data_IF_213034620664
#
_entry.id   IF_213034620664
#
_cell.length_a   1.000
_cell.length_b   1.000
_cell.length_c   1.000
_cell.angle_alpha   90.00
_cell.angle_beta   90.00
_cell.angle_gamma   90.00
#
_symmetry.space_group_name_H-M   'P 1'
#
loop_
_entity.id
_entity.type
_entity.pdbx_description
1 polymer ?
#
# COMPACT_ATOMS: atom_id res chain seq x y z
N UNK A 1 -5.17 30.25 -7.10
CA UNK A 1 -5.07 29.60 -6.04
C UNK A 1 -5.40 28.33 -5.53
N UNK A 2 -4.71 27.40 -6.02
CA UNK A 2 -5.56 25.82 -5.94
C UNK A 2 -5.72 25.53 -4.43
N UNK A 3 -7.10 25.77 -3.99
CA UNK A 3 -7.46 24.28 -2.65
C UNK A 3 -6.85 23.31 -2.93
N UNK A 4 -5.82 22.70 -1.55
CA UNK A 4 -5.94 21.35 -1.69
C UNK A 4 -6.70 20.59 -1.69
N UNK A 5 -6.93 19.80 -2.03
CA UNK A 5 -8.46 18.61 -2.10
C UNK A 5 -8.49 17.73 -0.75
N UNK A 6 -9.04 17.89 0.10
CA UNK A 6 -8.96 17.04 1.10
C UNK A 6 -8.81 16.00 1.08
N UNK A 7 -7.30 15.16 1.37
CA UNK A 7 -7.31 13.72 1.29
C UNK A 7 -7.86 12.56 1.57
N UNK A 8 -9.02 13.46 2.79
CA UNK A 8 -10.30 11.91 2.53
C UNK A 8 -11.02 11.92 1.59
N UNK A 9 -11.59 13.01 0.27
CA UNK A 9 -11.97 12.77 -0.67
C UNK A 9 -11.65 11.65 -1.83
N UNK A 10 -10.18 11.92 -1.52
CA UNK A 10 -9.33 10.84 -2.44
C UNK A 10 -9.52 9.53 -2.25
N UNK A 11 -9.44 9.18 -0.54
CA UNK A 11 -8.95 8.07 0.02
C UNK A 11 -11.11 7.16 -0.08
N UNK A 12 -12.16 8.05 0.40
CA UNK A 12 -13.32 7.52 -0.09
C UNK A 12 -13.27 7.00 -1.86
N UNK A 13 -13.11 7.98 -2.60
CA UNK A 13 -12.82 7.37 -3.92
C UNK A 13 -12.32 6.17 -4.36
N UNK A 14 -11.25 6.01 -3.46
CA UNK A 14 -10.11 5.04 -3.49
C UNK A 14 -10.79 3.55 -3.16
N UNK A 15 -11.06 3.64 -2.25
CA UNK A 15 -12.30 2.64 -0.99
C UNK A 15 -13.50 1.97 -1.97
N UNK A 16 -13.99 3.24 -2.66
CA UNK A 16 -15.43 3.05 -3.35
C UNK A 16 -14.59 2.25 -4.86
N UNK A 17 -13.69 2.07 -5.55
CA UNK A 17 -13.17 1.32 -6.26
C UNK A 17 -11.90 0.15 -5.88
N UNK A 18 -12.06 -0.07 -4.90
CA UNK A 18 -11.38 -1.39 -4.16
C UNK A 18 -12.77 -1.98 -4.46
N UNK A 19 -12.01 -3.59 -4.57
CA UNK A 19 -13.38 -4.49 -4.60
C UNK A 19 -13.63 -5.10 -3.37
N UNK A 20 -14.83 -5.59 -3.31
CA UNK A 20 -15.18 -6.59 -2.39
C UNK A 20 -14.54 -7.82 -1.81
N UNK A 21 -13.54 -7.96 -2.48
CA UNK A 21 -12.31 -9.57 -1.62
C UNK A 21 -11.27 -8.31 -0.93
N UNK A 22 -10.86 -7.39 -1.28
CA UNK A 22 -10.06 -6.63 -0.86
C UNK A 22 -10.80 -5.71 0.25
N UNK A 23 -11.80 -5.67 0.58
CA UNK A 23 -12.27 -4.55 1.63
C UNK A 23 -12.61 -5.69 2.58
N UNK A 24 -12.95 -6.82 2.60
CA UNK A 24 -13.00 -8.20 3.19
C UNK A 24 -11.83 -8.33 4.21
N UNK A 25 -10.73 -8.28 3.22
CA UNK A 25 -9.05 -8.26 3.83
C UNK A 25 -8.85 -6.86 4.88
N UNK A 26 -9.17 -6.15 4.56
CA UNK A 26 -8.83 -5.14 5.25
C UNK A 26 -9.93 -5.04 6.89
N UNK A 27 -10.78 -5.57 6.26
CA UNK A 27 -11.87 -6.15 7.67
C UNK A 27 -11.41 -6.80 8.27
N UNK A 28 -10.77 -7.49 8.27
CA UNK A 28 -10.20 -8.54 8.78
C UNK A 28 -8.69 -8.83 9.40
N UNK A 29 -8.52 -7.25 8.69
CA UNK A 29 -6.92 -6.88 9.44
C UNK A 29 -6.94 -7.15 11.03
N UNK A 30 -6.26 -7.65 12.19
CA UNK A 30 -5.66 -7.89 13.38
C UNK A 30 -5.17 -6.11 13.83
N UNK A 31 -5.58 -5.98 14.83
CA UNK A 31 -5.28 -4.63 16.12
C UNK A 31 -3.51 -4.49 15.56
N UNK A 32 -3.34 -3.54 15.06
CA UNK A 32 -1.67 -2.99 15.00
C UNK A 32 -0.94 -3.34 13.39
N UNK A 33 -1.78 -3.74 12.99
CA UNK A 33 -1.88 -4.34 11.13
C UNK A 33 -2.25 -3.46 10.39
N UNK A 34 -1.58 -3.26 9.51
CA UNK A 34 -2.12 -2.61 8.00
C UNK A 34 -1.98 -3.32 6.71
N UNK A 35 -2.42 -2.58 5.62
CA UNK A 35 -2.12 -3.52 4.33
C UNK A 35 -2.18 -2.31 2.97
N UNK A 36 -0.53 -2.53 2.46
CA UNK A 36 -0.16 -1.88 1.19
C UNK A 36 -0.61 -2.30 0.82
N UNK A 37 -1.81 -1.77 -0.88
CA UNK A 37 -2.52 -2.47 -1.89
C UNK A 37 -2.00 -1.68 -2.88
N UNK A 38 -0.96 -2.32 -3.68
CA UNK A 38 -1.11 -1.63 -5.33
C UNK A 38 -2.12 -1.25 -5.90
N UNK A 39 -2.88 -0.07 -6.13
CA UNK A 39 -4.10 0.55 -6.80
C UNK A 39 -3.59 0.67 -8.32
N UNK A 40 -2.66 0.66 -8.86
CA UNK A 40 -2.01 0.97 -10.20
C UNK A 40 -1.05 0.30 -10.84
N UNK A 41 -0.43 0.98 -11.95
CA UNK A 41 0.49 -0.08 -12.58
C UNK A 41 0.61 -1.36 -12.70
N UNK A 42 1.94 -2.09 -13.23
CA UNK A 42 2.09 -3.44 -13.18
C UNK A 42 1.28 -4.33 -11.68
N UNK A 43 2.10 -4.33 -10.81
CA UNK A 43 1.51 -4.77 -9.85
C UNK A 43 0.40 -4.09 -9.05
N UNK A 44 -0.27 -3.74 -10.05
CA UNK A 44 -1.79 -3.61 -9.68
C UNK A 44 -2.37 -4.53 -8.80
N UNK A 45 -3.29 -4.66 -8.02
CA UNK A 45 -4.16 -5.87 -6.62
C UNK A 45 -2.70 -6.43 -6.27
N UNK A 46 -1.34 -6.27 -5.93
CA UNK A 46 -0.63 -6.79 -4.99
C UNK A 46 -0.99 -6.44 -3.54
N UNK A 47 -1.13 -7.08 -2.54
CA UNK A 47 -1.36 -6.92 -1.64
C UNK A 47 -0.38 -7.27 -0.38
N UNK A 48 0.07 -6.99 0.53
CA UNK A 48 1.36 -6.73 1.34
C UNK A 48 1.41 -6.20 2.80
N UNK A 49 0.91 -7.29 3.79
CA UNK A 49 1.06 -6.89 4.97
C UNK A 49 1.67 -6.60 5.41
N UNK A 50 1.15 -5.07 6.87
CA UNK A 50 2.70 -4.51 7.89
C UNK A 50 1.89 -5.30 9.05
N UNK A 51 2.83 -5.93 10.00
CA UNK A 51 2.69 -6.28 11.19
C UNK A 51 3.58 -6.16 11.75
N UNK A 52 4.26 -5.12 11.83
CA UNK A 52 5.67 -4.77 12.62
C UNK A 52 5.79 -3.38 12.47
N UNK A 53 6.44 -3.07 13.77
CA UNK A 53 6.72 -1.48 13.62
C UNK A 53 7.61 -0.96 13.19
N UNK A 54 8.40 -1.88 12.24
CA UNK A 54 9.77 -0.83 10.97
C UNK A 54 9.37 -2.16 9.43
N UNK A 55 8.73 -1.64 8.25
CA UNK A 55 8.38 -2.31 7.43
C UNK A 55 9.85 -1.35 6.23
N UNK A 56 10.62 -2.54 5.58
CA UNK A 56 11.21 -1.72 4.44
C UNK A 56 10.63 -2.03 3.67
N UNK A 57 11.02 -0.92 2.29
CA UNK A 57 10.04 -1.09 1.21
C UNK A 57 11.36 -0.67 0.05
N UNK A 58 11.41 -1.60 -0.65
CA UNK A 58 12.33 -1.53 -2.05
C UNK A 58 12.39 -2.91 -2.69
N UNK A 59 13.45 -2.53 -4.01
CA UNK A 59 13.65 -3.72 -4.65
C UNK A 59 15.15 -4.25 -4.59
N UNK A 60 15.65 -4.14 -3.12
CA UNK A 60 16.26 -5.00 -2.31
C UNK A 60 15.70 -6.37 -1.95
N UNK A 61 16.30 -7.78 -2.52
CA UNK A 61 15.45 -8.92 -2.00
C UNK A 61 15.70 -9.02 -0.37
N UNK A 62 16.59 -8.24 0.31
CA UNK A 62 16.82 -8.23 1.86
C UNK A 62 15.01 -7.63 2.54
N UNK A 63 14.83 -6.51 1.59
CA UNK A 63 13.56 -5.76 2.12
C UNK A 63 12.06 -6.39 2.33
N UNK A 64 11.33 -5.86 3.25
CA UNK A 64 10.25 -6.80 3.89
C UNK A 64 9.63 -6.60 3.10
N UNK A 65 8.92 -5.58 2.11
CA UNK A 65 8.25 -5.46 0.98
C UNK A 65 9.45 -5.12 -0.44
N UNK A 66 9.02 -6.51 -0.88
CA UNK A 66 10.05 -6.31 -2.28
C UNK A 66 9.16 -6.24 -3.23
N UNK A 67 10.02 -5.08 -4.26
CA UNK A 67 9.05 -4.32 -5.62
C UNK A 67 10.27 -4.87 -6.94
N UNK A 68 9.25 -5.58 -7.69
CA UNK A 68 10.12 -5.84 -8.49
C UNK A 68 9.96 -4.64 -9.72
N UNK A 69 10.44 -3.51 -9.14
CA UNK A 69 10.26 -2.35 -10.70
C UNK A 69 11.94 -1.44 -10.37
N UNK A 70 12.44 -1.61 -11.95
CA UNK A 70 13.67 -0.58 -11.62
C UNK A 70 13.83 0.48 -11.04
N UNK A 71 12.56 1.26 -11.10
CA UNK A 71 12.46 2.56 -10.84
C UNK A 71 12.40 2.58 -9.56
N UNK A 72 12.27 1.30 -8.60
CA UNK A 72 12.46 1.36 -7.28
C UNK A 72 13.96 1.51 -6.52
N UNK A 73 14.41 1.87 -5.68
CA UNK A 73 15.53 1.79 -4.88
C UNK A 73 15.84 0.56 -3.97
N UNK A 74 16.65 0.42 -3.91
CA UNK A 74 17.12 -1.00 -3.05
C UNK A 74 16.42 -0.71 -1.76
N UNK A 75 17.02 0.47 -1.39
CA UNK A 75 15.71 0.83 0.37
C UNK A 75 14.83 2.31 -0.12
N UNK A 76 14.05 2.02 -0.32
CA UNK A 76 12.85 3.45 -1.32
C UNK A 76 12.11 3.92 -0.01
N UNK A 77 11.51 3.16 0.78
CA UNK A 77 10.71 3.73 1.87
C UNK A 77 10.58 2.78 3.21
N UNK A 78 10.43 3.03 4.10
CA UNK A 78 10.49 2.68 5.49
C UNK A 78 8.73 3.15 6.48
N UNK A 79 7.99 2.30 6.49
CA UNK A 79 7.00 2.20 7.21
C UNK A 79 6.98 2.35 8.90
#
# INVERSE_FOLDING_TARGET
MGSLRPVSDQLSLLLDKTSQEERDVINALGEGSAMLISLSGPGKGARFLINSDRTVIGRAVESDIFLDDVTVSRKHAEV
#
